data_IF_338661270913
#
_entry.id   IF_338661270913
#
_cell.length_a   1.000
_cell.length_b   1.000
_cell.length_c   1.000
_cell.angle_alpha   90.00
_cell.angle_beta   90.00
_cell.angle_gamma   90.00
#
_symmetry.space_group_name_H-M   'P 1'
#
loop_
_entity.id
_entity.type
_entity.pdbx_description
1 polymer ?
#
# COMPACT_ATOMS: atom_id res chain seq x y z
N UNK A 1 -9.44 3.17 -16.78
CA UNK A 1 -9.15 2.76 -15.74
C UNK A 1 -7.44 3.59 -16.29
N UNK A 2 -6.82 4.46 -14.89
CA UNK A 2 -5.38 5.33 -14.76
C UNK A 2 -4.51 4.36 -14.47
N UNK A 3 -3.32 3.60 -14.70
CA UNK A 3 -2.62 2.78 -14.15
C UNK A 3 -1.54 3.13 -14.58
N UNK A 4 -0.73 3.44 -13.65
CA UNK A 4 0.93 3.27 -13.55
C UNK A 4 1.83 2.35 -12.68
N UNK A 5 2.93 2.04 -12.96
CA UNK A 5 3.76 1.77 -11.96
C UNK A 5 4.90 2.34 -11.15
N UNK A 6 5.13 2.29 -10.38
CA UNK A 6 6.41 2.84 -9.46
C UNK A 6 7.89 1.92 -9.51
N UNK A 7 8.57 1.89 -10.00
CA UNK A 7 10.04 1.01 -10.44
C UNK A 7 10.55 1.18 -9.10
N UNK A 8 10.47 2.55 -8.93
CA UNK A 8 11.71 3.06 -7.56
C UNK A 8 11.32 3.49 -6.89
N UNK A 9 11.90 2.97 -5.25
CA UNK A 9 11.42 3.49 -3.98
C UNK A 9 12.09 5.05 -4.09
N UNK A 10 11.74 6.43 -3.67
CA UNK A 10 11.73 7.59 -3.18
C UNK A 10 13.52 6.90 -2.05
N UNK A 11 12.62 6.05 -1.02
CA UNK A 11 13.30 6.00 0.31
C UNK A 11 12.76 4.63 1.11
N UNK A 12 14.03 3.93 1.17
CA UNK A 12 13.40 2.80 2.69
C UNK A 12 13.41 3.18 4.20
N UNK A 13 12.95 3.42 4.91
CA UNK A 13 13.03 4.15 5.85
C UNK A 13 11.75 4.02 7.17
N UNK A 14 11.93 4.04 8.08
CA UNK A 14 10.68 4.19 9.26
C UNK A 14 10.29 5.91 9.55
N UNK A 15 9.59 6.63 7.95
CA UNK A 15 9.27 7.40 7.93
C UNK A 15 7.32 7.33 7.83
N UNK A 16 6.27 7.72 8.92
CA UNK A 16 5.15 7.90 8.56
C UNK A 16 4.02 9.30 9.33
N UNK A 17 4.28 10.32 7.98
CA UNK A 17 4.16 11.89 8.56
C UNK A 17 2.48 11.61 8.70
N UNK A 18 1.55 10.63 8.53
CA UNK A 18 0.08 10.43 9.14
C UNK A 18 -0.06 10.01 10.06
N UNK A 19 1.05 8.66 11.11
CA UNK A 19 0.43 7.81 11.97
C UNK A 19 1.76 8.26 12.90
N UNK A 20 2.76 8.33 12.52
CA UNK A 20 3.50 8.71 13.26
C UNK A 20 4.51 9.98 13.36
N UNK A 21 3.82 11.46 12.93
CA UNK A 21 4.87 12.37 12.52
C UNK A 21 5.21 13.42 13.69
N UNK A 22 6.50 13.30 12.79
CA UNK A 22 8.21 13.67 13.42
C UNK A 22 8.76 12.88 14.23
N UNK A 23 8.61 11.29 13.76
CA UNK A 23 8.56 10.29 14.83
C UNK A 23 8.95 8.93 13.95
N UNK A 24 10.14 7.94 14.59
CA UNK A 24 10.02 7.03 13.71
C UNK A 24 9.20 5.96 14.02
N UNK A 25 8.11 5.62 12.98
CA UNK A 25 7.21 4.70 12.97
C UNK A 25 7.42 3.37 13.30
N UNK A 26 6.44 2.35 13.82
CA UNK A 26 6.85 1.04 14.26
C UNK A 26 7.47 0.11 13.57
N UNK A 27 7.76 0.46 12.23
CA UNK A 27 8.35 -0.48 11.08
C UNK A 27 8.62 -0.03 9.87
N UNK A 28 9.62 -0.54 9.19
CA UNK A 28 9.83 0.29 7.52
C UNK A 28 9.31 0.38 6.77
N UNK A 29 8.94 1.51 6.23
CA UNK A 29 7.98 1.86 4.96
C UNK A 29 9.09 1.63 3.29
N UNK A 30 8.84 1.15 2.17
CA UNK A 30 9.07 1.83 1.06
C UNK A 30 8.33 2.42 0.69
N UNK A 31 8.64 3.69 0.12
CA UNK A 31 8.16 4.94 -0.07
C UNK A 31 8.43 5.25 -1.64
N UNK A 32 7.40 5.78 -2.50
CA UNK A 32 7.30 5.89 -3.54
C UNK A 32 6.55 7.28 -3.94
N UNK A 33 7.08 8.36 -4.64
CA UNK A 33 6.26 9.62 -5.12
C UNK A 33 7.27 10.20 -5.27
N UNK A 34 6.79 11.70 -4.67
CA UNK A 34 7.46 13.08 -4.71
C UNK A 34 8.12 13.33 -4.25
N UNK A 35 9.60 14.23 -4.12
CA UNK A 35 10.75 14.24 -2.99
C UNK A 35 10.36 15.16 -2.00
N UNK A 36 9.22 15.78 -1.87
CA UNK A 36 8.68 16.44 -0.68
C UNK A 36 8.62 15.65 0.48
N UNK A 37 8.58 14.05 0.36
CA UNK A 37 7.74 13.35 1.38
C UNK A 37 9.24 13.60 2.61
N UNK A 38 8.58 13.51 3.74
CA UNK A 38 9.54 13.48 4.83
C UNK A 38 8.95 13.20 6.50
N UNK A 39 9.52 13.02 7.19
CA UNK A 39 9.05 12.95 8.93
C UNK A 39 7.79 13.54 8.71
N UNK A 40 7.64 14.58 8.78
CA UNK A 40 6.49 16.04 9.02
C UNK A 40 5.92 16.05 7.72
N UNK A 41 6.08 15.38 6.62
CA UNK A 41 5.34 16.00 5.34
C UNK A 41 3.95 16.09 5.39
N UNK A 42 3.30 17.82 4.76
CA UNK A 42 2.07 17.45 4.43
C UNK A 42 1.64 18.04 3.07
N UNK A 43 0.28 18.35 3.00
CA UNK A 43 -0.08 18.34 1.39
C UNK A 43 0.77 19.61 0.82
N UNK A 44 1.21 20.45 1.77
CA UNK A 44 2.15 21.25 1.05
C UNK A 44 3.31 21.33 0.49
N UNK A 45 4.35 20.39 1.67
CA UNK A 45 5.71 19.86 1.08
C UNK A 45 5.56 19.00 0.14
N UNK A 46 4.67 17.98 -0.01
CA UNK A 46 4.59 17.03 -0.94
C UNK A 46 4.05 17.92 -2.57
N UNK A 47 3.32 18.89 -2.69
CA UNK A 47 3.16 19.71 -3.72
C UNK A 47 3.87 20.61 -4.08
N UNK A 48 5.48 21.15 -3.09
CA UNK A 48 6.42 21.52 -3.70
C UNK A 48 7.41 20.74 -4.46
N UNK A 49 6.97 19.25 -4.25
CA UNK A 49 8.10 18.56 -4.79
C UNK A 49 8.50 18.75 -6.06
N UNK A 50 9.56 18.77 -6.88
CA UNK A 50 10.11 19.10 -8.02
C UNK A 50 10.48 17.82 -8.69
N UNK A 51 10.25 16.80 -8.23
CA UNK A 51 10.74 15.26 -8.93
C UNK A 51 9.63 14.44 -8.43
N UNK A 52 9.16 12.73 -8.62
CA UNK A 52 8.99 11.84 -8.79
C UNK A 52 9.89 10.67 -8.79
N UNK A 53 9.75 9.63 -7.71
CA UNK A 53 10.45 8.09 -8.40
C UNK A 53 9.50 7.48 -9.18
N UNK A 54 8.24 7.95 -9.22
CA UNK A 54 7.06 7.28 -10.63
C UNK A 54 7.83 7.79 -11.29
N UNK A 55 7.16 7.16 -13.01
CA UNK A 55 7.31 7.22 -13.90
C UNK A 55 6.51 8.83 -14.35
N UNK A 56 5.28 9.11 -13.45
CA UNK A 56 4.88 10.10 -13.94
C UNK A 56 4.92 11.34 -12.99
N UNK A 57 5.93 11.96 -13.74
CA UNK A 57 6.79 13.01 -12.87
C UNK A 57 5.55 14.06 -12.63
N UNK A 58 4.38 14.69 -13.75
CA UNK A 58 3.57 15.08 -12.93
C UNK A 58 2.63 14.89 -11.58
N UNK A 59 2.87 13.37 -10.96
CA UNK A 59 2.55 13.00 -9.90
C UNK A 59 3.09 13.21 -8.78
N UNK A 60 3.23 14.03 -7.83
CA UNK A 60 3.34 14.13 -6.40
C UNK A 60 3.37 13.50 -5.61
N UNK A 61 2.11 12.68 -5.34
CA UNK A 61 1.73 12.36 -4.21
C UNK A 61 2.87 11.19 -3.52
N UNK A 62 2.45 10.67 -2.32
CA UNK A 62 3.33 9.61 -1.99
C UNK A 62 2.50 8.54 -2.10
N UNK A 63 3.36 7.48 -1.54
CA UNK A 63 2.61 5.96 -1.67
C UNK A 63 3.95 4.93 -0.61
N UNK A 64 3.25 4.54 0.15
CA UNK A 64 4.24 3.71 1.59
C UNK A 64 3.68 2.54 2.05
N UNK A 65 4.78 1.94 2.03
CA UNK A 65 4.60 0.61 2.66
C UNK A 65 5.44 -0.42 3.35
N UNK A 66 4.92 -1.21 4.21
CA UNK A 66 5.41 -1.79 5.30
C UNK A 66 6.71 -3.48 3.69
N UNK A 67 7.85 -2.85 4.32
CA UNK A 67 8.49 -3.61 4.41
C UNK A 67 8.57 -4.98 4.89
N UNK A 68 8.36 -5.66 3.73
CA UNK A 68 8.62 -7.32 4.36
C UNK A 68 9.84 -7.62 4.73
N UNK A 69 10.05 -8.81 5.47
CA UNK A 69 11.58 -9.56 6.13
C UNK A 69 11.11 -10.58 5.71
N UNK A 70 11.93 -11.78 4.92
CA UNK A 70 12.01 -13.30 4.99
C UNK A 70 13.11 -13.93 6.12
N UNK A 71 12.40 -14.99 6.85
CA UNK A 71 13.30 -15.37 7.99
C UNK A 71 13.70 -16.31 7.13
N UNK A 72 15.37 -17.12 7.48
CA UNK A 72 15.77 -17.34 6.66
C UNK A 72 15.60 -19.17 7.91
N UNK A 73 15.20 -19.95 6.82
CA UNK A 73 14.95 -21.38 7.56
C UNK A 73 15.58 -21.84 8.70
N UNK A 74 17.09 -21.56 8.42
CA UNK A 74 18.38 -22.32 9.02
C UNK A 74 18.78 -21.15 10.38
N UNK A 75 17.54 -20.43 10.57
CA UNK A 75 17.22 -19.26 12.01
C UNK A 75 18.80 -18.27 11.99
N UNK A 76 19.43 -18.33 10.71
CA UNK A 76 20.87 -17.59 11.28
C UNK A 76 20.06 -16.13 10.84
N UNK A 77 19.21 -15.51 10.66
CA UNK A 77 18.48 -13.82 10.68
C UNK A 77 18.00 -14.31 9.64
N UNK A 78 17.60 -12.72 8.99
CA UNK A 78 16.22 -12.29 8.26
C UNK A 78 16.91 -11.51 7.12
N UNK A 79 16.11 -11.65 5.90
CA UNK A 79 16.78 -10.55 4.79
C UNK A 79 15.47 -9.75 4.39
N UNK A 80 15.81 -8.77 3.76
CA UNK A 80 14.62 -7.68 3.11
C UNK A 80 13.97 -8.18 1.74
N UNK A 81 12.87 -8.22 1.80
CA UNK A 81 12.49 -8.74 0.72
C UNK A 81 12.17 -7.33 -0.74
N UNK A 82 12.49 -7.04 -1.46
CA UNK A 82 12.57 -5.87 -2.28
C UNK A 82 11.24 -5.86 -2.66
N UNK A 83 10.47 -4.90 -1.90
CA UNK A 83 9.55 -4.42 -2.00
C UNK A 83 9.00 -3.33 -2.91
N UNK A 84 7.92 -3.72 -3.21
CA UNK A 84 6.90 -2.74 -3.79
C UNK A 84 5.85 -3.00 -3.30
N UNK A 85 4.94 -2.22 -2.13
CA UNK A 85 3.69 -1.64 -2.01
C UNK A 85 3.02 -2.60 -0.29
N UNK A 86 1.67 -1.67 -0.02
CA UNK A 86 1.38 -2.05 1.32
C UNK A 86 0.14 -3.41 1.83
N UNK A 87 0.24 -3.59 3.16
CA UNK A 87 -0.60 -3.88 3.90
C UNK A 87 -0.83 -4.20 5.04
N UNK A 88 -1.72 -3.67 5.98
CA UNK A 88 -2.23 -3.30 7.41
C UNK A 88 -3.77 -4.04 7.46
N UNK A 89 -3.77 -5.53 7.75
CA UNK A 89 -4.87 -5.71 8.53
C UNK A 89 -4.45 -7.31 8.14
N UNK A 90 -3.88 -7.09 9.79
CA UNK A 90 -3.42 -8.99 9.98
C UNK A 90 -4.21 -10.07 10.53
N UNK A 91 -5.67 -9.78 10.20
CA UNK A 91 -6.75 -11.02 10.60
C UNK A 91 -7.95 -10.87 9.16
N UNK A 92 -7.88 -12.03 9.04
CA UNK A 92 -9.70 -12.39 8.18
C UNK A 92 -10.39 -11.59 8.81
N UNK A 93 -11.33 -11.36 7.89
CA UNK A 93 -12.32 -11.23 8.09
C UNK A 93 -14.00 -10.57 7.52
N UNK A 94 -14.93 -10.67 7.62
CA UNK A 94 -15.96 -10.09 6.98
C UNK A 94 -16.27 -9.08 6.23
N UNK A 95 -15.98 -7.93 7.14
CA UNK A 95 -15.97 -6.88 6.52
C UNK A 95 -15.62 -6.22 5.44
N UNK A 96 -15.97 -4.85 4.85
CA UNK A 96 -15.22 -4.44 3.35
C UNK A 96 -14.19 -4.01 3.65
N UNK A 97 -13.24 -3.50 4.72
CA UNK A 97 -11.70 -3.43 4.93
C UNK A 97 -11.10 -4.27 5.23
N UNK A 98 -11.75 -5.55 5.18
CA UNK A 98 -10.88 -6.88 5.67
C UNK A 98 -10.72 -7.46 4.09
N UNK A 99 -11.81 -7.58 3.32
CA UNK A 99 -11.91 -7.67 1.86
C UNK A 99 -11.09 -7.15 1.04
N UNK A 100 -11.08 -5.35 1.50
CA UNK A 100 -9.75 -4.71 0.75
C UNK A 100 -8.50 -5.00 0.44
N UNK A 101 -8.06 -5.31 1.34
CA UNK A 101 -6.83 -6.25 1.22
C UNK A 101 -6.71 -8.10 1.01
N UNK A 102 -6.11 -7.98 -0.35
CA UNK A 102 -5.62 -9.37 -1.12
C UNK A 102 -4.14 -9.85 -0.55
N UNK A 103 -3.55 -10.73 -1.29
CA UNK A 103 -2.55 -10.96 -1.60
C UNK A 103 -2.78 -12.14 -2.74
N UNK A 104 -1.54 -12.61 -3.34
CA UNK A 104 -1.58 -13.19 -4.48
C UNK A 104 -0.28 -14.05 -4.55
N UNK A 105 -0.08 -15.64 -4.45
CA UNK A 105 1.24 -16.31 -4.73
C UNK A 105 1.46 -16.44 -6.62
N UNK A 106 2.71 -15.61 -6.74
CA UNK A 106 2.64 -15.38 -8.24
C UNK A 106 3.88 -16.84 -8.68
N UNK A 107 2.78 -17.29 -9.31
CA UNK A 107 3.26 -18.29 -9.80
C UNK A 107 2.49 -19.10 -11.44
N UNK A 108 3.22 -18.98 -12.46
CA UNK A 108 3.24 -19.05 -13.91
C UNK A 108 2.80 -19.98 -13.97
N UNK A 109 3.23 -21.09 -13.46
CA UNK A 109 2.76 -22.36 -14.28
C UNK A 109 1.57 -23.39 -13.60
N UNK A 110 1.56 -22.72 -11.95
CA UNK A 110 0.46 -23.23 -11.46
C UNK A 110 -0.36 -21.36 -10.36
N UNK A 111 -1.45 -20.74 -11.46
CA UNK A 111 -1.89 -19.78 -11.10
C UNK A 111 -2.84 -20.08 -9.78
N UNK A 112 -2.74 -19.30 -8.96
CA UNK A 112 -3.14 -18.86 -7.55
C UNK A 112 -4.25 -18.29 -7.28
N UNK A 113 -4.94 -18.69 -6.49
CA UNK A 113 -6.41 -17.06 -6.74
C UNK A 113 -5.76 -16.08 -5.26
N UNK A 114 -6.52 -15.08 -5.83
CA UNK A 114 -6.58 -13.91 -4.99
C UNK A 114 -7.20 -14.35 -2.89
N UNK A 115 -6.20 -13.80 -2.13
CA UNK A 115 -6.91 -14.62 -0.52
C UNK A 115 -6.48 -13.19 0.35
N UNK A 116 -7.35 -13.61 1.51
CA UNK A 116 -6.80 -13.01 2.35
C UNK A 116 -5.78 -13.16 3.27
N UNK A 117 -4.98 -12.84 3.95
CA UNK A 117 -3.57 -13.10 4.20
C UNK A 117 -2.39 -13.46 3.52
N UNK A 118 -1.58 -13.29 3.71
CA UNK A 118 -0.71 -13.99 3.05
C UNK A 118 -0.34 -15.29 3.25
N UNK A 119 -0.10 -15.74 1.42
CA UNK A 119 -0.14 -17.09 1.63
C UNK A 119 0.43 -17.98 2.42
N UNK A 120 0.64 -19.19 2.49
CA UNK A 120 1.91 -20.28 3.42
C UNK A 120 2.52 -21.39 2.80
N UNK A 121 2.25 -21.20 1.48
CA UNK A 121 3.13 -21.98 0.35
C UNK A 121 4.07 -21.45 -0.07
N UNK A 122 5.15 -21.78 -1.34
CA UNK A 122 6.12 -21.11 -1.64
C UNK A 122 5.28 -20.64 -2.74
N UNK A 123 6.30 -19.66 -3.47
CA UNK A 123 6.01 -18.36 -4.15
C UNK A 123 7.49 -18.06 -5.29
N UNK A 124 7.32 -18.92 -6.16
CA UNK A 124 8.53 -19.28 -7.64
C UNK A 124 8.30 -17.78 -7.88
N UNK A 125 7.68 -17.19 -8.29
CA UNK A 125 7.88 -15.90 -9.06
C UNK A 125 7.25 -14.86 -8.20
N UNK A 126 7.44 -14.78 -7.21
CA UNK A 126 6.95 -13.75 -5.93
C UNK A 126 5.53 -13.71 -5.36
N UNK A 127 5.45 -12.44 -4.45
CA UNK A 127 4.28 -12.16 -3.56
C UNK A 127 3.84 -10.78 -4.02
N UNK A 128 2.60 -10.85 -4.43
CA UNK A 128 1.98 -9.69 -4.44
C UNK A 128 0.53 -9.50 -3.42
N UNK A 129 1.05 -7.96 -2.84
CA UNK A 129 0.02 -7.60 -2.07
C UNK A 129 -0.95 -6.60 -2.77
N UNK A 130 -1.89 -6.34 -2.49
CA UNK A 130 -3.07 -5.48 -3.07
C UNK A 130 -4.10 -5.05 -1.75
N UNK A 131 -4.47 -3.47 -2.57
CA UNK A 131 -5.55 -3.09 -1.35
C UNK A 131 -5.91 -1.72 -2.46
N UNK A 132 -7.10 -2.19 -1.75
CA UNK A 132 -8.37 -1.56 -2.35
C UNK A 132 -8.36 -0.03 -1.88
N UNK A 133 -8.89 1.24 -2.04
CA UNK A 133 -8.98 2.21 -0.92
C UNK A 133 -10.65 2.66 -1.05
N UNK A 134 -10.86 3.19 0.17
CA UNK A 134 -11.86 4.01 -0.02
C UNK A 134 -12.16 4.60 -0.86
N UNK A 135 -13.31 4.95 -1.88
CA UNK A 135 -13.98 5.86 -2.85
C UNK A 135 -15.17 6.84 -3.01
N UNK A 136 -15.60 6.39 -1.42
CA UNK A 136 -16.65 7.93 -1.13
C UNK A 136 -16.41 8.51 0.01
N UNK A 137 -16.00 10.06 -0.52
CA UNK A 137 -16.02 11.13 0.25
C UNK A 137 -17.17 11.82 0.92
N UNK A 138 -16.99 12.14 2.25
CA UNK A 138 -18.19 12.83 3.04
C UNK A 138 -18.59 14.22 2.45
N UNK A 139 -17.76 14.48 1.40
CA UNK A 139 -18.30 16.23 1.40
C UNK A 139 -18.05 17.38 2.05
N UNK A 140 -16.98 17.38 2.80
CA UNK A 140 -16.88 18.12 4.36
C UNK A 140 -15.53 18.78 4.45
N UNK A 141 -14.81 17.24 4.89
CA UNK A 141 -13.37 17.35 5.41
C UNK A 141 -12.53 17.00 4.56
N UNK A 142 -11.45 17.47 3.90
CA UNK A 142 -10.29 17.16 3.08
C UNK A 142 -9.84 15.81 3.34
N UNK A 143 -9.70 16.15 5.32
CA UNK A 143 -8.88 15.17 6.15
C UNK A 143 -9.41 15.78 6.99
N UNK A 144 -9.88 14.53 7.71
CA UNK A 144 -10.39 14.01 9.43
C UNK A 144 -9.42 14.35 10.22
N UNK A 145 -9.53 14.38 11.73
CA UNK A 145 -8.22 14.77 12.65
C UNK A 145 -8.33 12.80 12.49
N UNK A 146 -8.79 11.88 12.51
CA UNK A 146 -7.76 10.56 12.56
C UNK A 146 -7.57 9.65 11.50
N UNK A 147 -7.59 10.94 10.34
CA UNK A 147 -7.15 10.68 8.77
C UNK A 147 -7.88 9.56 8.16
N UNK A 148 -9.26 9.19 8.85
CA UNK A 148 -10.08 8.04 8.43
C UNK A 148 -11.51 8.06 7.80
N UNK A 149 -11.80 8.65 8.76
CA UNK A 149 -13.11 8.63 9.11
C UNK A 149 -14.01 9.77 7.72
N UNK A 150 -13.17 10.80 7.33
CA UNK A 150 -13.72 11.53 6.20
C UNK A 150 -13.50 10.61 4.76
N UNK A 151 -13.64 9.20 4.75
CA UNK A 151 -13.38 8.30 4.30
C UNK A 151 -14.06 7.43 4.18
N UNK A 152 -14.73 6.60 3.06
CA UNK A 152 -15.92 5.66 3.38
C UNK A 152 -15.69 4.62 2.42
N UNK A 153 -15.49 3.26 2.43
CA UNK A 153 -15.58 1.95 1.13
C UNK A 153 -17.36 2.24 0.54
N UNK A 154 -17.34 2.15 -0.79
CA UNK A 154 -18.95 2.17 -1.40
C UNK A 154 -18.82 0.54 -0.99
N UNK A 155 -20.67 0.28 -1.33
CA UNK A 155 -21.20 -1.29 -1.13
C UNK A 155 -20.26 -2.55 -2.04
N UNK A 156 -19.59 -1.74 -2.74
CA UNK A 156 -18.46 -3.16 -3.32
C UNK A 156 -16.80 -2.21 -3.56
N UNK A 157 -16.24 -2.99 -3.66
CA UNK A 157 -14.53 -2.80 -3.54
C UNK A 157 -14.21 -2.39 -4.70
N UNK A 158 -15.03 -2.90 -6.16
CA UNK A 158 -14.68 -2.27 -7.51
C UNK A 158 -16.07 -1.41 -7.73
N UNK A 159 -16.86 -1.27 -6.90
CA UNK A 159 -17.88 -0.08 -6.86
C UNK A 159 -19.00 -0.27 -6.51
N UNK A 160 -20.23 0.20 -7.02
CA UNK A 160 -21.36 0.26 -6.08
C UNK A 160 -21.82 1.49 -5.07
N UNK A 161 -22.47 2.25 -4.56
CA UNK A 161 -23.09 2.70 -3.94
C UNK A 161 -22.28 3.41 -2.66
N UNK A 162 -22.28 4.63 -3.20
CA UNK A 162 -21.57 5.48 -1.61
C UNK A 162 -22.48 5.74 -0.23
N UNK A 163 -22.52 5.50 0.43
CA UNK A 163 -23.67 6.08 1.44
C UNK A 163 -23.83 7.53 1.34
N UNK A 164 -25.65 7.30 1.88
CA UNK A 164 -26.31 8.78 1.40
C UNK A 164 -25.73 9.87 2.02
N UNK A 165 -25.64 10.88 0.84
CA UNK A 165 -25.13 11.89 0.86
C UNK A 165 -23.47 12.48 0.75
N UNK A 166 -22.90 10.88 0.69
CA UNK A 166 -21.27 11.35 0.16
C UNK A 166 -20.92 11.09 -1.65
N UNK A 167 -19.79 11.95 -1.63
CA UNK A 167 -19.59 11.71 -3.27
C UNK A 167 -18.07 11.23 -3.58
N UNK A 168 -18.51 10.41 -4.65
CA UNK A 168 -18.05 9.54 -5.60
C UNK A 168 -16.88 9.69 -6.02
N UNK A 169 -15.44 9.36 -5.83
CA UNK A 169 -14.14 10.13 -6.28
C UNK A 169 -13.38 9.24 -7.01
N UNK A 170 -12.29 8.87 -7.60
CA UNK A 170 -11.62 8.33 -8.39
C UNK A 170 -11.24 7.25 -7.72
N UNK A 171 -11.44 6.01 -7.43
CA UNK A 171 -10.61 4.89 -6.62
C UNK A 171 -9.23 4.82 -7.19
N UNK A 172 -8.58 4.55 -5.42
CA UNK A 172 -7.43 4.02 -5.47
C UNK A 172 -7.22 2.93 -5.39
N UNK A 173 -6.57 2.14 -6.35
CA UNK A 173 -6.07 0.70 -5.99
C UNK A 173 -4.57 0.33 -6.20
N UNK A 174 -3.75 0.00 -5.50
CA UNK A 174 -2.93 -0.48 -5.16
C UNK A 174 -1.98 -2.04 -4.99
N UNK A 175 -1.20 -2.05 -6.05
CA UNK A 175 -0.36 -3.49 -5.89
C UNK A 175 0.93 -3.37 -5.64
N UNK A 176 1.27 -4.61 -4.64
CA UNK A 176 2.50 -4.61 -4.35
C UNK A 176 3.23 -5.62 -4.68
N UNK A 177 4.76 -5.87 -5.24
CA UNK A 177 5.15 -6.84 -5.72
C UNK A 177 6.51 -7.35 -4.95
N UNK A 178 6.57 -7.91 -4.13
CA UNK A 178 7.60 -8.42 -3.66
C UNK A 178 8.31 -9.92 -4.24
N UNK A 179 9.45 -9.50 -4.39
CA UNK A 179 10.07 -10.28 -5.18
C UNK A 179 10.81 -11.37 -3.51
N UNK A 180 10.41 -12.46 -3.46
CA UNK A 180 10.46 -13.22 -2.33
C UNK A 180 11.25 -14.90 -2.83
N UNK A 181 10.67 -14.91 -5.04
CA UNK A 181 11.60 -16.09 -5.55
C UNK A 181 12.71 -16.09 -5.44
N UNK A 182 13.75 -15.42 -5.07
CA UNK A 182 15.23 -15.93 -4.96
C UNK A 182 15.30 -16.35 -3.45
N UNK A 183 14.75 -16.48 -2.34
CA UNK A 183 14.08 -17.18 -0.92
C UNK A 183 13.38 -18.32 -1.12
N UNK A 184 14.39 -19.34 -1.61
CA UNK A 184 13.99 -20.92 -1.58
C UNK A 184 14.54 -21.82 -0.59
N UNK A 185 14.46 -21.07 0.61
CA UNK A 185 14.57 -21.83 1.83
C UNK A 185 13.69 -22.41 2.42
#
# INVERSE_FOLDING_TARGET
>A
MFRFSCFNNLVVDRVDPIVNPGEAAGHLHAISGGNGFSMDADGAAMKASTCASCPIGAGLSAYWVPQLYVKFKNGTGFDLTRSSTNNHLREKGDSIEEKAITWVCIDYDNPHPEQQGIPNFKYPNGLRGQVNFPMCWNGIDLDSPDHKSHLSYASELDGGNCPKGWKKMVKIFYEAFYNVAQYDD
#
